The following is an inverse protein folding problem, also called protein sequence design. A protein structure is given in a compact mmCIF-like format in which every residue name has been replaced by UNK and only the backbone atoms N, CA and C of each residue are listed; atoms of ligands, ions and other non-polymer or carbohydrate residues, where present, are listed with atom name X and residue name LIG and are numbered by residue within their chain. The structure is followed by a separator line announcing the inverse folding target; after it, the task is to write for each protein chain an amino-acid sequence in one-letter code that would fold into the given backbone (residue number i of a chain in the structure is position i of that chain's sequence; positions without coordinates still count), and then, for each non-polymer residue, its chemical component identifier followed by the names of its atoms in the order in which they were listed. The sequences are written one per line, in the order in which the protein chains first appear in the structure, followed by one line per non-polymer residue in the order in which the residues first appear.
data_IF_589553573253
#
_entry.id   IF_589553573253
#
_cell.length_a   1.000
_cell.length_b   1.000
_cell.length_c   1.000
_cell.angle_alpha   90.00
_cell.angle_beta   90.00
_cell.angle_gamma   90.00
#
_symmetry.space_group_name_H-M   'P 1'
#
loop_
_entity.id
_entity.type
_entity.pdbx_description
1 polymer ?
#
# COMPACT_ATOMS: atom_id res chain seq x y z
N UNK A 1 15.62 23.83 -8.47
CA UNK A 1 14.89 23.69 -7.62
C UNK A 1 14.72 22.80 -7.12
N UNK A 2 15.27 22.39 -5.54
CA UNK A 2 14.59 20.80 -4.79
C UNK A 2 13.36 21.21 -4.20
N UNK A 3 12.35 20.51 -4.41
CA UNK A 3 11.23 20.38 -4.22
C UNK A 3 11.15 19.95 -2.94
N UNK A 4 11.25 20.55 -1.83
CA UNK A 4 11.18 20.75 -0.08
C UNK A 4 9.82 19.85 0.14
N UNK A 5 8.72 19.32 -0.53
CA UNK A 5 7.86 19.05 -0.78
C UNK A 5 7.51 17.67 -1.03
N UNK A 6 8.61 16.83 -1.34
CA UNK A 6 8.74 15.53 -1.75
C UNK A 6 7.82 14.66 -0.67
N UNK A 7 6.74 14.26 -0.94
CA UNK A 7 5.68 13.37 -0.54
C UNK A 7 6.07 12.02 -0.25
N UNK A 8 6.24 11.15 0.64
CA UNK A 8 6.93 9.13 0.18
C UNK A 8 5.74 8.94 -0.87
N UNK A 9 6.67 7.96 -1.51
CA UNK A 9 5.98 7.24 -3.01
C UNK A 9 5.93 5.99 -2.85
N UNK A 10 5.09 5.41 -3.51
CA UNK A 10 5.28 3.89 -4.02
C UNK A 10 6.37 3.69 -5.16
N UNK A 11 7.57 3.23 -5.11
CA UNK A 11 8.61 2.76 -6.08
C UNK A 11 8.14 1.64 -6.80
N UNK A 12 8.16 0.77 -6.17
CA UNK A 12 7.64 -0.86 -6.91
C UNK A 12 6.91 -1.47 -5.91
N UNK A 13 6.47 -2.86 -6.31
CA UNK A 13 5.99 -3.72 -6.35
C UNK A 13 6.77 -5.11 -6.58
N UNK A 14 7.11 -5.75 -5.84
CA UNK A 14 7.38 -6.91 -5.88
C UNK A 14 6.44 -8.08 -5.47
N UNK A 15 6.01 -8.79 -6.59
CA UNK A 15 4.52 -9.78 -6.41
C UNK A 15 5.56 -11.48 -6.51
N UNK A 16 4.88 -12.11 -5.42
CA UNK A 16 4.74 -13.61 -4.92
C UNK A 16 3.76 -14.43 -4.89
N UNK A 17 3.57 -15.99 -4.89
CA UNK A 17 2.39 -16.15 -4.52
C UNK A 17 1.78 -16.01 -3.36
N UNK A 18 1.93 -15.17 -2.24
CA UNK A 18 1.76 -15.21 -1.10
C UNK A 18 1.41 -13.30 -0.81
N UNK A 19 2.35 -12.76 -1.50
CA UNK A 19 2.08 -11.13 -1.19
C UNK A 19 2.67 -10.52 -2.23
N UNK A 20 2.04 -9.42 -2.47
CA UNK A 20 2.85 -7.77 -2.65
C UNK A 20 3.17 -7.18 -1.90
N UNK A 21 4.71 -6.93 -2.24
CA UNK A 21 5.59 -6.17 -1.69
C UNK A 21 6.05 -4.87 -1.94
N UNK A 22 5.34 -3.75 -1.69
CA UNK A 22 5.24 -2.92 -1.78
C UNK A 22 6.64 -1.64 -1.36
N UNK A 23 7.36 -1.00 -2.25
CA UNK A 23 8.60 -0.70 -1.62
C UNK A 23 8.49 1.12 -1.34
N UNK A 24 8.61 1.82 -0.28
CA UNK A 24 8.45 3.08 -0.10
C UNK A 24 9.71 4.06 -0.07
N UNK A 25 9.71 5.13 -1.00
CA UNK A 25 10.68 6.16 -1.20
C UNK A 25 10.42 6.94 -0.99
N UNK A 26 11.08 8.12 -0.26
CA UNK A 26 11.58 9.04 -0.03
C UNK A 26 13.07 10.24 -0.37
N UNK A 27 12.52 10.76 -1.83
CA UNK A 27 14.02 11.76 -2.02
C UNK A 27 14.53 10.95 -2.37
N UNK A 28 14.43 10.05 -3.65
CA UNK A 28 14.80 8.55 -4.28
C UNK A 28 15.74 7.78 -3.32
N UNK A 29 15.51 7.86 -1.78
CA UNK A 29 16.10 6.75 -1.04
C UNK A 29 15.09 5.59 -0.21
N UNK A 30 15.12 4.57 -0.56
CA UNK A 30 13.95 3.39 0.31
C UNK A 30 13.54 3.90 1.85
N UNK A 31 12.50 3.86 2.14
CA UNK A 31 12.48 4.58 3.15
C UNK A 31 11.37 3.98 4.08
N UNK A 32 10.20 2.77 3.47
CA UNK A 32 9.81 1.86 4.05
C UNK A 32 9.17 0.55 3.04
N UNK A 33 8.11 -0.15 3.57
CA UNK A 33 7.90 -0.58 3.13
C UNK A 33 5.77 -1.06 3.02
N UNK A 34 5.56 -1.66 2.53
CA UNK A 34 4.01 -2.17 2.65
C UNK A 34 3.88 -3.46 2.00
N UNK A 35 3.71 -4.65 2.78
CA UNK A 35 3.21 -5.92 2.38
C UNK A 35 2.01 -6.17 2.35
N UNK A 36 1.31 -7.04 1.50
CA UNK A 36 0.06 -6.95 1.08
C UNK A 36 -0.25 -8.88 1.20
N UNK A 37 -0.19 -9.74 2.35
CA UNK A 37 -0.62 -10.32 2.10
C UNK A 37 -1.90 -11.24 2.10
N UNK A 38 -2.28 -12.45 1.67
CA UNK A 38 -4.04 -12.80 1.77
C UNK A 38 -4.76 -12.56 2.96
N UNK A 39 -4.01 -12.48 4.03
CA UNK A 39 -4.85 -11.97 5.25
C UNK A 39 -4.62 -10.55 5.92
N UNK A 40 -3.57 -10.64 5.81
CA UNK A 40 -2.75 -9.37 6.89
C UNK A 40 -2.12 -7.61 5.53
N UNK A 41 -2.56 -6.49 5.90
CA UNK A 41 -1.48 -5.74 5.55
C UNK A 41 -0.56 -5.41 6.65
N UNK A 42 0.66 -5.65 6.30
CA UNK A 42 1.93 -5.31 6.98
C UNK A 42 2.14 -3.55 7.12
N UNK A 43 2.06 -2.06 7.00
CA UNK A 43 3.22 -1.34 6.50
C UNK A 43 4.28 -0.90 7.85
N UNK A 44 5.42 -0.35 7.47
CA UNK A 44 6.43 0.10 8.04
C UNK A 44 7.27 1.32 7.05
N UNK A 45 7.11 2.43 7.48
CA UNK A 45 7.38 3.61 6.82
C UNK A 45 8.25 4.65 7.42
N UNK A 46 9.16 5.03 7.37
CA UNK A 46 9.61 6.61 8.10
C UNK A 46 10.01 7.44 6.87
N UNK A 47 9.72 8.13 6.51
CA UNK A 47 9.64 9.35 5.25
C UNK A 47 10.13 10.53 5.48
N UNK A 48 11.25 11.36 6.44
CA UNK A 48 11.06 12.44 6.70
C UNK A 48 10.57 12.81 8.20
N UNK A 49 10.13 13.64 8.97
CA UNK A 49 9.73 14.08 9.79
C UNK A 49 8.45 13.57 10.76
N UNK A 50 7.08 13.98 9.52
CA UNK A 50 5.99 13.48 9.78
C UNK A 50 5.32 12.55 9.15
N UNK A 51 6.01 11.92 8.31
CA UNK A 51 5.02 10.62 7.57
C UNK A 51 6.08 9.37 8.46
N UNK A 52 5.43 8.83 9.53
CA UNK A 52 5.88 7.55 10.18
C UNK A 52 4.68 6.67 9.75
N UNK A 53 4.80 5.48 9.51
CA UNK A 53 3.46 4.49 9.61
C UNK A 53 4.27 3.04 9.87
N UNK A 54 3.45 2.88 11.00
CA UNK A 54 4.00 1.26 11.38
C UNK A 54 2.88 0.54 11.88
N UNK A 55 2.59 -0.92 11.53
CA UNK A 55 1.15 -1.52 11.82
C UNK A 55 1.02 -2.38 10.98
N UNK A 56 0.18 -3.62 11.71
CA UNK A 56 -0.65 -4.85 10.98
C UNK A 56 -2.12 -4.42 10.72
N UNK A 57 -2.96 -5.29 10.02
CA UNK A 57 -4.14 -5.10 9.49
C UNK A 57 -4.74 -5.91 9.09
N UNK A 58 -5.95 -6.64 9.17
CA UNK A 58 -6.55 -7.49 8.85
C UNK A 58 -7.20 -7.06 7.15
N UNK A 59 -6.47 -7.88 6.28
CA UNK A 59 -7.38 -7.31 5.08
C UNK A 59 -8.48 -7.38 4.72
N UNK A 60 -9.48 -7.96 5.09
CA UNK A 60 -11.03 -8.01 5.21
C UNK A 60 -11.65 -7.40 6.17
N UNK A 61 -10.62 -6.37 7.05
CA UNK A 61 -11.47 -5.02 7.65
C UNK A 61 -10.92 -3.66 6.70
N UNK A 62 -10.32 -3.50 5.39
CA UNK A 62 -9.60 -2.51 5.12
C UNK A 62 -10.13 -2.58 3.63
N UNK A 63 -9.91 -1.31 3.00
CA UNK A 63 -10.44 -1.25 1.38
C UNK A 63 -9.38 -0.41 1.23
N UNK A 64 -8.93 -0.63 0.06
CA UNK A 64 -8.02 -0.41 -0.97
C UNK A 64 -8.85 0.43 -1.99
N UNK A 65 -7.50 1.77 -2.05
CA UNK A 65 -8.56 2.82 -2.82
C UNK A 65 -7.14 3.44 -3.72
N UNK A 66 -7.89 3.75 -4.95
CA UNK A 66 -6.77 4.39 -5.83
C UNK A 66 -7.84 5.92 -5.72
N UNK A 67 -6.90 7.04 -5.70
CA UNK A 67 -7.51 8.14 -6.19
C UNK A 67 -6.58 9.53 -5.80
N UNK A 68 -6.88 10.31 -6.97
CA UNK A 68 -5.68 11.42 -7.08
C UNK A 68 -4.19 10.68 -6.91
N UNK A 69 -3.65 10.01 -7.74
CA UNK A 69 -2.85 9.07 -7.76
C UNK A 69 -1.68 8.81 -5.94
N UNK A 70 -3.05 8.72 -5.62
CA UNK A 70 -2.86 8.29 -3.95
C UNK A 70 -2.92 6.93 -4.15
N UNK A 71 -2.33 5.89 -3.48
CA UNK A 71 -2.84 4.58 -2.88
C UNK A 71 -3.35 5.08 -1.58
N UNK A 72 -4.42 4.24 -1.30
CA UNK A 72 -5.27 4.78 0.02
C UNK A 72 -5.79 3.66 0.55
N UNK A 73 -4.99 3.47 2.12
CA UNK A 73 -5.75 2.49 2.83
C UNK A 73 -6.93 2.59 4.36
N UNK A 74 -7.65 2.88 4.12
CA UNK A 74 -8.95 3.09 5.04
C UNK A 74 -9.44 1.66 5.64
N UNK A 75 -10.08 1.73 7.22
CA UNK A 75 -10.52 0.66 7.60
C UNK A 75 -12.38 1.10 7.41
N UNK A 76 -12.64 -0.02 7.14
CA UNK A 76 -14.16 -0.51 6.41
C UNK A 76 -15.01 -0.07 7.64
N UNK A 77 -14.98 -0.12 8.73
CA UNK A 77 -15.47 0.19 10.19
C UNK A 77 -16.15 1.76 10.69
N UNK A 78 -15.02 2.71 9.86
CA UNK A 78 -15.84 3.96 10.14
C UNK A 78 -15.06 4.91 8.89
N UNK A 79 -14.50 4.44 7.94
CA UNK A 79 -13.83 4.72 6.54
C UNK A 79 -12.79 6.20 6.88
N UNK A 80 -12.00 5.28 8.48
CA UNK A 80 -10.68 5.81 8.42
C UNK A 80 -9.61 5.45 7.78
N UNK A 81 -8.61 6.92 7.52
CA UNK A 81 -7.82 6.45 6.74
C UNK A 81 -6.29 5.94 7.91
N UNK A 82 -5.78 4.86 7.49
CA UNK A 82 -4.85 4.21 7.61
C UNK A 82 -3.31 5.06 7.08
N UNK A 83 -3.63 5.22 6.17
CA UNK A 83 -2.44 5.71 4.85
C UNK A 83 -2.68 6.16 3.95
N UNK A 84 -2.02 7.46 3.72
CA UNK A 84 -2.20 7.91 2.08
C UNK A 84 -0.68 8.05 1.23
N UNK A 85 -0.26 7.05 0.64
CA UNK A 85 0.87 7.35 0.14
C UNK A 85 0.92 7.83 -2.01
N UNK A 86 2.08 8.70 -1.94
CA UNK A 86 1.81 8.58 -3.77
C UNK A 86 2.03 7.24 -4.57
N UNK A 87 1.04 6.98 -5.35
CA UNK A 87 1.14 5.67 -6.15
C UNK A 87 1.24 6.16 -7.68
N UNK A 88 1.74 5.54 -8.26
CA UNK A 88 1.46 5.11 -10.02
C UNK A 88 0.39 4.40 -10.00
N UNK A 89 -0.67 4.26 -11.22
CA UNK A 89 -1.92 3.67 -11.58
C UNK A 89 -1.63 2.64 -11.83
N UNK A 90 -0.32 1.98 -12.68
CA UNK A 90 0.48 0.89 -13.07
C UNK A 90 0.68 0.23 -11.51
N UNK A 91 1.23 0.61 -10.89
CA UNK A 91 1.31 -0.28 -9.41
C UNK A 91 0.14 -0.20 -8.64
N UNK A 92 -0.78 0.49 -8.86
CA UNK A 92 -2.06 0.33 -8.20
C UNK A 92 -2.62 -0.88 -8.69
N UNK A 93 -2.57 -1.17 -10.20
CA UNK A 93 -3.40 -2.10 -10.84
C UNK A 93 -2.53 -3.80 -10.31
N UNK A 94 -1.49 -3.64 -9.96
CA UNK A 94 -0.74 -5.08 -9.75
C UNK A 94 -0.98 -5.04 -7.97
N UNK A 95 -1.17 -4.35 -7.68
CA UNK A 95 -2.01 -4.51 -6.04
C UNK A 95 -2.95 -5.24 -6.34
N UNK A 96 -4.69 -4.74 -7.27
CA UNK A 96 -5.60 -4.81 -7.57
C UNK A 96 -5.83 -6.71 -8.02
N UNK A 97 -4.59 -6.47 -9.11
CA UNK A 97 -4.70 -7.89 -9.61
C UNK A 97 -4.56 -9.17 -8.81
N UNK A 98 -3.69 -8.81 -7.60
CA UNK A 98 -3.30 -9.48 -6.83
C UNK A 98 -4.20 -9.95 -5.77
N UNK A 99 -4.99 -8.93 -5.47
CA UNK A 99 -5.91 -8.73 -4.50
C UNK A 99 -7.50 -9.59 -4.90
N UNK A 100 -7.52 -9.96 -6.59
CA UNK A 100 -8.74 -9.92 -7.17
C UNK A 100 -8.92 -11.60 -7.38
N UNK A 101 -6.95 -11.62 -7.62
CA UNK A 101 -6.92 -13.43 -8.29
C UNK A 101 -6.78 -14.26 -7.07
N UNK A 102 -6.65 -13.89 -5.26
CA UNK A 102 -6.89 -14.45 -4.00
C UNK A 102 -8.62 -14.56 -3.86
N UNK A 103 -9.37 -13.12 -4.37
CA UNK A 103 -10.70 -13.57 -4.59
C UNK A 103 -11.11 -14.84 -4.73
N UNK A 104 -10.42 -15.45 -6.40
CA UNK A 104 -11.03 -16.19 -7.18
C UNK A 104 -10.92 -17.30 -6.63
N UNK A 105 -9.95 -17.86 -5.28
CA UNK A 105 -9.22 -18.95 -5.57
C UNK A 105 -10.22 -19.34 -3.74
N UNK A 106 -10.89 -18.92 -3.05
CA UNK A 106 -11.90 -19.08 -1.74
C UNK A 106 -12.88 -19.19 -2.29
N UNK A 107 -13.78 -19.63 -3.62
CA UNK A 107 -15.01 -19.58 -3.97
C UNK A 107 -14.80 -21.25 -3.86
N UNK A 108 -15.18 -22.33 -3.20
CA UNK A 108 -15.79 -23.49 -3.24
C UNK A 108 -16.70 -24.19 -4.60
N UNK A 109 -16.75 -24.56 -5.78
CA UNK A 109 -17.31 -25.44 -6.61
C UNK A 109 -18.10 -26.62 -5.55
#
# INVERSE_FOLDING_TARGET
MVSIFSKPVIASCEENQDSCILTVHFKSKKCGFIKISRERVIFQFSCGWNTIGKGAVDIAKVLFIYENSRFIVSKISDNKEIFALRCNQDLYNIVYDFLSSTKRRREPE
#
